data_IF_182422564336
#
_entry.id   IF_182422564336
#
_cell.length_a   1.000
_cell.length_b   1.000
_cell.length_c   1.000
_cell.angle_alpha   90.00
_cell.angle_beta   90.00
_cell.angle_gamma   90.00
#
_symmetry.space_group_name_H-M   'P 1'
#
loop_
_entity.id
_entity.type
_entity.pdbx_description
1 polymer ?
#
# COMPACT_ATOMS: atom_id res chain seq x y z
N UNK A 1 -5.68 -60.91 5.18
CA UNK A 1 -5.31 -60.65 4.44
C UNK A 1 -4.77 -59.39 4.48
N UNK A 2 -4.22 -58.87 4.36
CA UNK A 2 -3.59 -57.19 4.59
C UNK A 2 -3.47 -56.94 3.45
N UNK A 3 -4.01 -55.68 2.98
CA UNK A 3 -3.70 -54.95 1.77
C UNK A 3 -2.65 -54.01 1.64
N UNK A 4 -1.40 -54.45 1.27
CA UNK A 4 -0.14 -53.72 1.32
C UNK A 4 -0.21 -52.46 0.11
N UNK A 5 -0.96 -52.33 -0.06
CA UNK A 5 -0.52 -51.30 -1.93
C UNK A 5 0.01 -50.22 -1.48
N UNK A 6 1.19 -51.01 -2.52
CA UNK A 6 2.70 -50.76 -2.97
C UNK A 6 2.85 -49.49 -3.90
N UNK A 7 2.42 -48.14 -3.18
CA UNK A 7 2.59 -47.24 -3.54
C UNK A 7 3.76 -46.75 -4.70
N UNK A 8 4.05 -46.71 -5.71
CA UNK A 8 4.94 -46.45 -6.21
C UNK A 8 5.64 -45.13 -6.15
N UNK A 9 6.94 -44.99 -5.91
CA UNK A 9 7.38 -43.76 -5.89
C UNK A 9 7.19 -42.50 -7.13
N UNK A 10 7.06 -42.82 -7.73
CA UNK A 10 6.31 -41.89 -9.13
C UNK A 10 5.14 -41.19 -8.58
N UNK A 11 3.96 -41.98 -7.83
CA UNK A 11 3.09 -41.52 -7.54
C UNK A 11 3.26 -39.86 -6.61
N UNK A 12 3.78 -40.31 -5.87
CA UNK A 12 4.38 -39.22 -4.62
C UNK A 12 5.08 -37.85 -5.12
N UNK A 13 5.94 -37.82 -6.05
CA UNK A 13 6.25 -36.92 -7.01
C UNK A 13 5.52 -36.52 -7.89
N UNK A 14 4.58 -36.90 -8.19
CA UNK A 14 3.46 -36.19 -8.85
C UNK A 14 2.74 -35.50 -8.28
N UNK A 15 1.92 -35.79 -7.22
CA UNK A 15 1.44 -35.27 -6.25
C UNK A 15 2.34 -34.19 -5.41
N UNK A 16 3.17 -34.24 -5.63
CA UNK A 16 3.94 -32.96 -4.22
C UNK A 16 4.55 -32.14 -5.43
N UNK A 17 4.69 -32.35 -7.25
CA UNK A 17 4.78 -31.16 -8.14
C UNK A 17 3.43 -30.55 -8.00
N UNK A 18 2.38 -30.95 -8.36
CA UNK A 18 1.06 -30.64 -8.42
C UNK A 18 0.31 -29.72 -7.01
N UNK A 19 0.93 -30.09 -6.10
CA UNK A 19 0.40 -29.14 -4.58
C UNK A 19 1.44 -27.96 -4.68
N UNK A 20 2.82 -28.19 -5.44
CA UNK A 20 3.34 -26.82 -5.52
C UNK A 20 3.14 -26.28 -6.72
N UNK A 21 2.62 -26.29 -7.97
CA UNK A 21 1.84 -25.72 -9.02
C UNK A 21 0.76 -24.76 -8.06
N UNK A 22 0.25 -25.89 -7.35
CA UNK A 22 -1.32 -25.07 -6.97
C UNK A 22 -1.25 -23.87 -5.87
N UNK A 23 0.29 -24.07 -5.31
CA UNK A 23 0.48 -22.54 -4.38
C UNK A 23 1.23 -21.56 -4.95
N UNK A 24 1.42 -21.83 -6.20
CA UNK A 24 2.28 -20.77 -6.69
C UNK A 24 1.55 -19.75 -8.08
N UNK A 25 0.31 -20.19 -8.03
CA UNK A 25 -0.54 -19.56 -8.36
C UNK A 25 -1.16 -17.95 -7.49
N UNK A 26 -0.58 -18.42 -6.02
CA UNK A 26 -1.32 -16.92 -5.33
C UNK A 26 -0.70 -15.72 -5.03
N UNK A 27 0.62 -15.37 -6.02
CA UNK A 27 1.75 -14.86 -5.48
C UNK A 27 1.91 -13.79 -6.38
N UNK A 28 0.90 -13.15 -7.29
CA UNK A 28 0.71 -12.21 -8.39
C UNK A 28 -0.44 -11.49 -7.33
N UNK A 29 -0.41 -10.74 -6.35
CA UNK A 29 -1.59 -9.81 -5.62
C UNK A 29 -1.03 -8.86 -7.27
N UNK A 30 -2.36 -8.31 -7.51
CA UNK A 30 -2.63 -7.09 -8.05
C UNK A 30 -2.16 -5.66 -7.60
N UNK A 31 -1.10 -5.01 -8.20
CA UNK A 31 -0.30 -3.51 -7.39
C UNK A 31 -1.20 -2.08 -7.98
N UNK A 32 -1.95 -1.79 -7.65
CA UNK A 32 -2.74 -0.66 -8.02
C UNK A 32 -2.12 0.30 -7.49
N UNK A 33 -1.62 1.27 -8.28
CA UNK A 33 -1.36 2.87 -7.88
C UNK A 33 -2.32 3.61 -7.90
N UNK A 34 -2.04 4.56 -6.58
CA UNK A 34 -3.20 5.86 -6.75
C UNK A 34 -2.31 7.32 -6.12
N UNK A 35 -3.05 8.40 -5.70
CA UNK A 35 -2.72 9.43 -5.57
C UNK A 35 -3.79 9.37 -4.52
N UNK A 36 -3.57 10.24 -3.13
CA UNK A 36 -4.04 10.93 -2.10
C UNK A 36 -3.84 12.19 -2.22
N UNK A 37 -4.71 13.53 -1.79
CA UNK A 37 -4.23 14.26 -1.29
C UNK A 37 -4.53 14.35 0.27
N UNK A 38 -3.29 15.41 0.42
CA UNK A 38 -3.48 16.00 1.85
C UNK A 38 -3.15 16.67 2.47
N UNK A 39 -4.15 18.07 2.55
CA UNK A 39 -4.05 19.21 3.35
C UNK A 39 -3.54 19.17 4.52
N UNK A 40 -2.79 20.19 4.71
CA UNK A 40 -2.76 20.73 6.56
C UNK A 40 -2.60 22.19 6.45
N UNK A 41 -2.62 22.41 8.06
CA UNK A 41 -2.73 24.04 8.52
C UNK A 41 -1.38 24.09 9.55
N UNK A 42 -0.67 25.14 9.99
CA UNK A 42 -0.01 25.20 10.77
C UNK A 42 0.68 26.52 10.53
N UNK A 43 1.44 26.77 12.04
CA UNK A 43 1.73 28.03 12.36
C UNK A 43 3.05 27.98 11.83
N UNK A 44 4.04 27.31 11.37
CA UNK A 44 4.84 27.34 10.34
C UNK A 44 4.44 26.76 9.49
N UNK A 45 5.10 26.93 8.32
CA UNK A 45 5.25 25.96 7.14
C UNK A 45 5.12 24.80 6.98
N UNK A 46 6.49 24.14 8.02
CA UNK A 46 6.65 22.62 8.35
C UNK A 46 5.68 22.20 9.19
N UNK A 47 4.81 22.75 10.09
CA UNK A 47 3.71 21.96 11.02
C UNK A 47 2.82 22.14 9.56
N UNK A 48 2.42 22.96 8.98
CA UNK A 48 1.33 22.82 7.71
C UNK A 48 1.72 21.46 6.53
N UNK A 49 2.85 21.39 6.28
CA UNK A 49 3.08 20.42 5.75
C UNK A 49 3.26 19.30 6.53
N UNK A 50 3.97 18.56 7.71
CA UNK A 50 3.37 17.76 8.77
C UNK A 50 2.25 17.60 8.92
N UNK A 51 1.09 18.39 8.90
CA UNK A 51 -0.10 18.02 8.54
C UNK A 51 -0.58 17.50 7.71
N UNK A 52 -0.26 18.26 6.63
CA UNK A 52 -0.90 17.83 5.11
C UNK A 52 -0.10 16.22 4.58
N UNK A 53 1.36 16.01 5.27
CA UNK A 53 1.99 14.96 5.15
C UNK A 53 1.16 13.77 5.93
N UNK A 54 1.00 14.19 7.24
CA UNK A 54 0.30 12.85 7.76
C UNK A 54 -0.97 12.65 7.53
N UNK A 55 -2.35 13.84 7.30
CA UNK A 55 -3.22 13.15 6.78
C UNK A 55 -3.16 12.30 5.12
N UNK A 56 -2.59 12.97 4.30
CA UNK A 56 -2.08 12.24 3.07
C UNK A 56 -1.41 10.83 3.19
N UNK A 57 -0.96 10.35 4.03
CA UNK A 57 -0.37 9.01 4.34
C UNK A 57 -1.78 8.51 5.19
N UNK A 58 -2.31 9.09 6.60
CA UNK A 58 -3.33 8.18 7.08
C UNK A 58 -4.40 7.85 6.26
N UNK A 59 -4.70 8.64 4.52
CA UNK A 59 -5.57 8.62 3.49
C UNK A 59 -5.52 6.98 2.56
N UNK A 60 -3.81 6.89 2.60
CA UNK A 60 -3.44 5.87 1.98
C UNK A 60 -3.52 4.85 2.61
N UNK A 61 -3.34 4.73 3.97
CA UNK A 61 -3.91 3.94 4.72
C UNK A 61 -5.20 3.62 4.89
N UNK A 62 -6.35 4.32 5.27
CA UNK A 62 -7.45 4.07 5.35
C UNK A 62 -7.90 3.40 4.05
N UNK A 63 -7.66 3.47 2.72
CA UNK A 63 -8.07 3.27 1.36
C UNK A 63 -7.38 1.81 1.33
N UNK A 64 -7.05 1.24 2.38
CA UNK A 64 -5.98 -0.03 2.64
C UNK A 64 -4.87 -0.14 1.43
N UNK A 65 -4.53 0.53 1.09
CA UNK A 65 -2.94 1.41 0.37
C UNK A 65 -2.12 1.34 1.37
N UNK A 66 -0.56 1.25 1.36
CA UNK A 66 0.55 1.12 1.52
C UNK A 66 1.20 2.61 0.73
N UNK A 67 1.42 3.65 1.60
CA UNK A 67 2.29 5.25 1.36
C UNK A 67 3.65 4.50 0.39
N UNK A 68 3.74 5.21 -0.64
CA UNK A 68 5.20 5.04 -1.32
C UNK A 68 6.00 6.29 -1.16
N UNK A 69 5.73 7.10 0.25
CA UNK A 69 6.59 8.23 0.74
C UNK A 69 7.06 9.34 -0.97
N UNK A 70 6.15 8.98 -1.97
CA UNK A 70 6.43 10.40 -2.90
C UNK A 70 5.31 11.21 -3.12
N UNK A 71 5.95 12.43 -2.27
CA UNK A 71 5.01 13.53 -1.80
C UNK A 71 5.11 14.44 -2.82
N UNK A 72 4.32 15.23 -3.52
CA UNK A 72 4.34 16.57 -4.41
C UNK A 72 3.80 17.70 -3.43
N UNK A 73 4.27 18.81 -3.63
CA UNK A 73 3.71 20.05 -2.73
C UNK A 73 2.88 20.83 -4.05
N UNK A 74 1.13 21.03 -4.14
CA UNK A 74 0.61 21.42 -4.97
C UNK A 74 0.39 23.00 -5.04
N UNK A 75 0.04 22.77 -3.14
CA UNK A 75 -0.27 24.50 -2.99
C UNK A 75 0.71 24.51 -1.70
N UNK A 76 1.33 25.80 -1.85
CA UNK A 76 2.14 25.80 -0.09
C UNK A 76 1.86 27.76 -0.15
N UNK A 77 1.07 28.40 0.56
CA UNK A 77 0.87 29.43 1.40
C UNK A 77 0.72 30.03 2.87
N UNK A 78 1.15 31.31 2.94
CA UNK A 78 0.71 31.76 3.90
C UNK A 78 -1.11 32.77 4.11
N UNK A 79 -1.93 32.67 4.66
CA UNK A 79 -3.16 32.91 4.55
C UNK A 79 -3.38 34.10 5.92
N UNK A 80 -3.15 35.34 5.66
CA UNK A 80 -2.88 36.27 6.56
C UNK A 80 -4.18 36.62 7.03
N UNK A 81 -5.56 35.86 6.51
CA UNK A 81 -6.15 36.46 7.19
C UNK A 81 -6.52 35.65 8.35
N UNK A 82 -6.14 34.41 8.47
CA UNK A 82 -6.23 33.50 9.40
C UNK A 82 -5.00 33.28 10.54
N UNK A 83 -3.54 33.92 9.94
CA UNK A 83 -2.37 33.87 10.26
C UNK A 83 -1.60 32.46 10.53
N UNK A 84 -2.08 31.54 9.40
CA UNK A 84 -1.73 29.88 9.37
C UNK A 84 -1.37 29.94 8.08
N UNK A 85 0.01 29.08 7.98
CA UNK A 85 0.71 28.52 6.90
C UNK A 85 -0.79 27.22 6.61
N UNK A 86 -0.72 27.23 5.04
CA UNK A 86 -1.62 26.18 4.06
C UNK A 86 -0.81 25.42 3.31
N UNK A 87 -0.49 23.96 3.45
CA UNK A 87 -0.34 23.14 2.84
C UNK A 87 -0.81 21.79 1.75
N UNK A 88 -0.75 21.94 0.71
CA UNK A 88 -1.92 20.80 -0.03
C UNK A 88 -0.80 20.18 -0.92
N UNK A 89 -0.52 18.97 -0.66
CA UNK A 89 0.19 18.01 -1.45
C UNK A 89 -0.79 16.73 -1.63
N UNK A 90 -0.10 15.59 -2.80
CA UNK A 90 -0.13 15.01 -2.83
C UNK A 90 0.91 13.93 -2.67
N UNK A 91 0.40 12.58 -2.44
CA UNK A 91 0.80 11.46 -2.01
C UNK A 91 0.61 10.14 -2.79
N UNK A 92 2.03 9.21 -3.22
CA UNK A 92 1.56 7.97 -4.17
C UNK A 92 1.41 7.14 -2.58
N UNK A 93 0.72 6.40 -3.16
CA UNK A 93 0.02 5.02 -2.74
C UNK A 93 -0.45 3.64 -3.64
N UNK A 94 -0.09 2.12 -2.76
CA UNK A 94 -0.04 1.29 -3.55
C UNK A 94 -1.24 0.26 -2.69
N UNK A 95 -2.33 -0.14 -3.30
CA UNK A 95 -3.06 -1.61 -3.13
C UNK A 95 -2.80 -2.36 -3.46
N UNK A 96 -2.94 -3.79 -2.71
CA UNK A 96 -2.83 -5.19 -3.12
C UNK A 96 -4.40 -5.55 -2.84
N UNK A 97 -4.80 -6.07 -4.52
CA UNK A 97 -5.74 -6.95 -4.07
C UNK A 97 -6.16 -8.27 -4.09
#
# INVERSE_FOLDING_TARGET
MEHAMKMSKRYLSVAAFALLTAFSAAAVADQYHYQVIGEGYGHTRDQAYEAASYYASNRCYLNWGRSTQEQTILVEEFQPATGYWYVKLSEGCISED
#
